data_IF_443931195231
#
_entry.id   IF_443931195231
#
_cell.length_a   1.000
_cell.length_b   1.000
_cell.length_c   1.000
_cell.angle_alpha   90.00
_cell.angle_beta   90.00
_cell.angle_gamma   90.00
#
_symmetry.space_group_name_H-M   'P 1'
#
loop_
_entity.id
_entity.type
_entity.pdbx_description
1 polymer ?
#
# COMPACT_ATOMS: atom_id res chain seq x y z
N UNK A 1 -10.76 24.36 -12.32
CA UNK A 1 -11.57 22.90 -12.97
C UNK A 1 -13.06 22.99 -12.95
N UNK A 2 -13.33 22.74 -13.71
CA UNK A 2 -14.86 22.58 -14.10
C UNK A 2 -15.40 21.03 -14.42
N UNK A 3 -16.52 20.87 -14.19
CA UNK A 3 -16.45 19.17 -14.83
C UNK A 3 -17.66 19.78 -15.43
N UNK A 4 -17.85 18.51 -16.32
CA UNK A 4 -18.34 18.61 -17.83
C UNK A 4 -19.56 17.54 -17.62
N UNK A 5 -20.91 18.95 -17.36
CA UNK A 5 -22.49 17.76 -17.04
C UNK A 5 -23.02 18.06 -18.68
N UNK A 6 -22.51 18.21 -19.49
CA UNK A 6 -23.42 18.33 -21.01
C UNK A 6 -23.49 16.95 -21.08
N UNK A 7 -24.22 16.14 -22.05
CA UNK A 7 -24.38 14.87 -23.12
C UNK A 7 -23.52 14.43 -24.04
N UNK A 8 -22.68 15.70 -24.67
CA UNK A 8 -21.53 15.47 -25.43
C UNK A 8 -20.10 15.57 -24.79
N UNK A 9 -18.96 14.59 -24.03
CA UNK A 9 -17.69 14.43 -23.36
C UNK A 9 -16.97 14.93 -24.41
N UNK A 10 -16.16 16.03 -24.09
CA UNK A 10 -14.77 16.53 -24.70
C UNK A 10 -13.46 15.61 -24.30
N UNK A 11 -12.75 16.00 -25.24
CA UNK A 11 -11.29 15.37 -24.70
C UNK A 11 -10.06 15.66 -25.96
N UNK A 12 -9.31 15.92 -25.05
CA UNK A 12 -8.31 16.65 -25.65
C UNK A 12 -8.54 18.40 -25.18
N UNK A 13 -7.13 19.01 -26.04
CA UNK A 13 -7.26 20.15 -25.79
C UNK A 13 -7.89 21.47 -27.15
N UNK A 14 -8.23 22.15 -26.36
CA UNK A 14 -9.17 23.09 -27.45
C UNK A 14 -8.76 25.07 -26.77
N UNK A 15 -7.99 25.34 -27.95
CA UNK A 15 -7.43 26.86 -27.47
C UNK A 15 -6.57 26.65 -26.10
N UNK A 16 -6.71 27.41 -24.66
CA UNK A 16 -6.37 27.49 -23.50
C UNK A 16 -7.41 26.27 -22.84
N UNK A 17 -8.10 25.99 -22.85
CA UNK A 17 -8.87 24.62 -22.05
C UNK A 17 -8.70 23.29 -22.78
N UNK A 18 -7.97 22.76 -21.65
CA UNK A 18 -7.88 21.19 -22.05
C UNK A 18 -8.86 20.12 -21.16
N UNK A 19 -9.76 19.41 -21.83
CA UNK A 19 -10.42 18.33 -21.50
C UNK A 19 -9.79 17.02 -21.32
N UNK A 20 -10.26 16.20 -19.99
CA UNK A 20 -9.72 15.26 -19.59
C UNK A 20 -11.07 14.32 -18.72
N UNK A 21 -10.45 13.12 -18.40
CA UNK A 21 -10.98 12.16 -17.76
C UNK A 21 -10.39 11.71 -16.37
N UNK A 22 -10.96 12.13 -15.16
CA UNK A 22 -10.02 12.27 -14.13
C UNK A 22 -11.32 10.65 -13.36
N UNK A 23 -10.60 10.02 -12.48
CA UNK A 23 -11.44 9.13 -11.35
C UNK A 23 -12.66 10.18 -10.62
N UNK A 24 -12.88 11.04 -10.96
CA UNK A 24 -14.30 12.00 -10.12
C UNK A 24 -14.75 12.16 -11.84
N UNK A 25 -14.68 11.81 -12.58
CA UNK A 25 -15.59 11.96 -14.02
C UNK A 25 -14.65 13.18 -15.12
N UNK A 26 -15.59 13.35 -16.17
CA UNK A 26 -15.07 13.94 -17.04
C UNK A 26 -14.83 15.95 -16.72
N UNK A 27 -13.46 16.39 -16.53
CA UNK A 27 -13.37 17.50 -16.36
C UNK A 27 -12.73 18.57 -17.63
N UNK A 28 -12.87 19.58 -17.03
CA UNK A 28 -12.07 20.83 -18.20
C UNK A 28 -11.09 21.95 -17.10
N UNK A 29 -10.03 21.81 -17.51
CA UNK A 29 -9.61 22.88 -16.86
C UNK A 29 -8.67 23.63 -18.25
N UNK A 30 -8.38 25.25 -17.30
CA UNK A 30 -7.46 26.15 -18.25
C UNK A 30 -6.26 25.83 -18.41
N UNK A 31 -5.76 26.05 -19.67
CA UNK A 31 -4.11 25.78 -19.61
C UNK A 31 -3.45 27.58 -19.09
N UNK A 32 -3.02 27.20 -17.65
CA UNK A 32 -2.21 28.24 -17.10
C UNK A 32 -1.27 27.79 -16.57
N UNK A 33 -0.24 28.44 -16.33
CA UNK A 33 1.11 28.27 -15.67
C UNK A 33 2.05 28.39 -15.90
N UNK A 34 3.05 28.28 -15.73
CA UNK A 34 4.55 28.54 -16.41
C UNK A 34 4.70 27.59 -17.11
N UNK A 35 5.34 27.63 -18.27
CA UNK A 35 6.08 27.13 -19.62
C UNK A 35 7.07 25.84 -19.01
N UNK A 36 6.61 24.43 -19.05
CA UNK A 36 7.41 23.35 -18.67
C UNK A 36 9.21 24.23 -19.52
N UNK A 37 9.62 24.70 -20.24
CA UNK A 37 10.96 24.99 -20.78
C UNK A 37 11.64 26.16 -19.57
N UNK A 38 10.29 27.38 -18.96
CA UNK A 38 11.11 27.84 -17.69
C UNK A 38 11.29 27.41 -16.56
N UNK A 39 10.22 26.20 -16.15
CA UNK A 39 10.33 25.17 -15.48
C UNK A 39 11.98 24.78 -15.24
N UNK A 40 12.18 24.30 -16.58
CA UNK A 40 13.08 23.62 -16.50
C UNK A 40 14.62 24.16 -16.39
N UNK A 41 14.79 25.55 -17.48
CA UNK A 41 16.23 26.28 -17.26
C UNK A 41 16.43 27.25 -16.08
N UNK A 42 15.09 27.98 -15.90
CA UNK A 42 14.95 29.22 -14.76
C UNK A 42 15.31 29.18 -14.07
N UNK A 43 16.37 29.70 -12.53
CA UNK A 43 17.02 29.20 -11.20
C UNK A 43 16.00 29.51 -10.25
N UNK A 44 14.92 30.16 -10.57
CA UNK A 44 14.02 30.67 -9.79
C UNK A 44 13.23 29.16 -9.46
N UNK A 45 13.15 28.11 -10.42
CA UNK A 45 12.30 26.96 -10.03
C UNK A 45 13.05 26.17 -10.01
N UNK A 46 14.60 26.01 -9.27
CA UNK A 46 15.40 25.12 -9.15
C UNK A 46 14.58 24.15 -7.63
N UNK A 47 13.71 24.87 -6.82
CA UNK A 47 13.06 24.14 -5.74
C UNK A 47 12.35 23.34 -6.06
N UNK A 48 11.42 23.70 -7.44
CA UNK A 48 10.23 22.92 -7.80
C UNK A 48 11.14 21.60 -8.75
N UNK A 49 11.71 22.12 -8.91
CA UNK A 49 12.58 21.02 -9.66
C UNK A 49 13.38 19.75 -8.94
N UNK A 50 13.82 20.37 -7.81
CA UNK A 50 14.07 19.18 -6.52
C UNK A 50 13.07 18.52 -6.32
N UNK A 51 11.94 19.41 -5.63
CA UNK A 51 10.47 18.46 -5.25
C UNK A 51 9.99 17.75 -6.34
N UNK A 52 10.03 17.97 -7.37
CA UNK A 52 9.47 17.36 -8.72
C UNK A 52 10.36 15.82 -8.38
N UNK A 53 11.93 16.02 -8.70
CA UNK A 53 12.17 15.07 -8.62
C UNK A 53 12.44 14.08 -7.25
N UNK A 54 12.31 14.10 -6.48
CA UNK A 54 12.11 13.50 -5.33
C UNK A 54 10.49 12.76 -5.09
N UNK A 55 9.28 13.45 -5.36
CA UNK A 55 8.46 13.00 -5.69
C UNK A 55 8.16 12.48 -7.10
N UNK A 56 8.88 11.77 -8.05
CA UNK A 56 9.03 11.49 -8.92
C UNK A 56 9.75 9.65 -8.32
N UNK A 57 10.78 9.82 -7.43
CA UNK A 57 11.23 9.02 -6.66
C UNK A 57 10.28 8.02 -5.87
N UNK A 58 9.65 8.89 -5.29
CA UNK A 58 8.77 8.35 -4.43
C UNK A 58 7.42 7.61 -4.77
N UNK A 59 7.06 8.14 -6.33
CA UNK A 59 6.12 7.59 -7.20
C UNK A 59 6.65 6.28 -7.61
N UNK A 60 8.20 6.32 -8.31
CA UNK A 60 8.37 4.63 -8.99
C UNK A 60 8.60 3.94 -7.43
N UNK A 61 8.90 4.25 -6.20
CA UNK A 61 8.80 2.87 -4.91
C UNK A 61 7.84 2.49 -4.34
N UNK A 62 6.78 3.82 -4.92
CA UNK A 62 5.33 3.18 -3.97
C UNK A 62 5.05 2.32 -5.06
N UNK A 63 5.26 2.75 -6.85
CA UNK A 63 5.27 1.42 -8.00
C UNK A 63 5.58 0.42 -7.76
N UNK A 64 6.81 -0.16 -6.78
CA UNK A 64 7.59 -1.58 -6.84
C UNK A 64 7.21 -1.96 -5.72
N UNK A 65 6.72 -1.80 -4.51
CA UNK A 65 5.94 -1.97 -3.09
C UNK A 65 4.62 -2.50 -3.46
N UNK A 66 4.15 -1.83 -4.28
CA UNK A 66 2.92 -2.45 -5.28
C UNK A 66 3.10 -3.48 -6.08
N UNK A 67 3.29 -3.42 -6.64
CA UNK A 67 3.72 -4.57 -7.76
C UNK A 67 4.35 -5.84 -7.02
N UNK A 68 4.41 -5.74 -5.99
CA UNK A 68 5.58 -6.82 -5.18
C UNK A 68 4.11 -7.35 -4.28
N UNK A 69 3.19 -6.61 -3.96
CA UNK A 69 2.08 -7.35 -3.84
C UNK A 69 1.19 -7.30 -4.25
N UNK A 70 0.94 -7.29 -5.62
CA UNK A 70 -0.16 -6.99 -6.55
C UNK A 70 -0.91 -7.55 -6.49
N UNK A 71 -1.18 -9.29 -5.83
CA UNK A 71 -2.23 -9.96 -5.74
C UNK A 71 -2.90 -9.37 -5.10
N UNK A 72 -2.71 -9.36 -3.41
CA UNK A 72 -3.33 -8.89 -2.42
C UNK A 72 -3.77 -7.24 -2.83
N UNK A 73 -3.04 -6.65 -3.16
CA UNK A 73 -3.91 -5.13 -3.73
C UNK A 73 -5.43 -5.29 -4.27
N UNK A 74 -5.62 -6.14 -5.66
CA UNK A 74 -6.60 -6.65 -6.28
C UNK A 74 -7.75 -6.34 -5.35
N UNK A 75 -8.06 -7.30 -4.23
CA UNK A 75 -9.23 -7.05 -3.29
C UNK A 75 -9.17 -6.49 -1.91
N UNK A 76 -7.65 -5.62 -1.11
CA UNK A 76 -7.56 -5.18 -0.59
C UNK A 76 -6.82 -3.38 -0.53
N UNK A 77 -7.45 -2.97 -1.58
CA UNK A 77 -7.10 -1.30 -1.94
C UNK A 77 -8.05 -0.52 -2.16
N UNK A 78 -7.48 0.52 -1.40
CA UNK A 78 -8.86 1.82 -2.00
C UNK A 78 -7.98 2.62 -3.28
N UNK A 79 -9.23 3.41 -3.87
CA UNK A 79 -9.19 3.86 -5.24
C UNK A 79 -7.71 5.47 -4.70
N UNK A 80 -7.85 5.64 -3.42
CA UNK A 80 -6.79 6.86 -2.94
C UNK A 80 -5.65 6.32 -2.81
N UNK A 81 -5.21 5.02 -2.11
CA UNK A 81 -4.31 4.15 -1.69
C UNK A 81 -2.87 4.73 -2.60
N UNK A 82 -2.69 4.94 -3.95
CA UNK A 82 -1.62 5.09 -4.17
C UNK A 82 -0.97 6.63 -4.42
N UNK A 83 -2.06 7.40 -3.97
CA UNK A 83 -1.82 8.85 -3.19
C UNK A 83 -1.20 8.97 -2.24
N UNK A 84 -1.86 8.14 -1.16
CA UNK A 84 -1.39 8.22 -0.29
C UNK A 84 0.03 7.53 0.20
N UNK A 85 -0.10 6.21 -0.09
CA UNK A 85 1.34 5.81 -0.15
C UNK A 85 2.78 6.84 -0.89
N UNK A 86 2.45 6.82 -1.91
CA UNK A 86 3.58 8.35 -2.49
C UNK A 86 3.53 9.33 -1.69
N UNK A 87 2.47 9.73 -1.00
CA UNK A 87 3.11 10.61 0.07
C UNK A 87 3.94 10.23 1.40
N UNK A 88 3.53 8.85 1.90
CA UNK A 88 4.39 8.74 2.81
C UNK A 88 5.71 8.02 1.75
N UNK A 89 6.13 7.39 1.05
CA UNK A 89 7.19 7.82 0.58
C UNK A 89 8.29 9.08 0.18
N UNK A 90 7.13 9.88 0.33
CA UNK A 90 7.97 11.26 0.25
C UNK A 90 8.29 11.86 1.28
N UNK A 91 7.68 11.37 2.68
CA UNK A 91 8.09 11.32 3.77
C UNK A 91 9.42 10.82 4.15
N UNK A 92 9.66 9.64 3.56
CA UNK A 92 10.44 8.66 4.42
C UNK A 92 11.64 9.29 3.46
N UNK A 93 12.01 9.36 1.68
CA UNK A 93 13.10 10.41 1.10
C UNK A 93 13.47 11.75 1.73
N UNK A 94 12.41 12.39 2.60
CA UNK A 94 12.73 13.79 2.86
C UNK A 94 14.10 13.28 4.66
N UNK A 95 13.42 12.22 5.14
CA UNK A 95 14.64 11.89 6.38
C UNK A 95 15.71 11.82 6.15
N UNK A 96 16.25 11.52 4.16
CA UNK A 96 17.88 11.07 3.86
C UNK A 96 18.31 12.54 4.09
N UNK A 97 19.17 12.32 5.21
CA UNK A 97 20.49 13.08 5.51
C UNK A 97 21.68 12.94 5.06
N UNK A 98 21.90 12.08 3.68
CA UNK A 98 23.27 11.81 3.40
C UNK A 98 23.39 12.53 2.40
N UNK A 99 22.08 12.88 1.57
CA UNK A 99 21.76 13.17 0.01
C UNK A 99 21.02 14.82 -0.25
N UNK A 100 21.97 15.65 -0.55
CA UNK A 100 21.61 16.73 -1.19
C UNK A 100 19.93 16.89 -1.50
N UNK A 101 19.10 17.77 -1.21
CA UNK A 101 17.96 18.36 -1.96
C UNK A 101 17.57 17.58 -2.85
N UNK A 102 16.68 16.98 -3.70
CA UNK A 102 16.59 17.01 -5.10
C UNK A 102 17.32 15.57 -5.85
N UNK A 103 18.07 15.15 -4.65
CA UNK A 103 18.95 13.84 -5.23
C UNK A 103 18.77 12.93 -3.79
N UNK A 104 18.09 13.15 -3.00
CA UNK A 104 17.34 12.27 -1.44
C UNK A 104 16.80 10.77 -2.46
N UNK A 105 16.79 10.05 -1.46
CA UNK A 105 16.46 8.46 -2.38
C UNK A 105 15.47 7.77 -1.00
N UNK A 106 15.18 7.08 -1.09
CA UNK A 106 14.53 5.51 -0.04
C UNK A 106 15.37 5.05 0.96
N UNK A 107 16.56 4.71 0.25
CA UNK A 107 17.34 3.83 0.64
C UNK A 107 18.41 4.59 1.79
N UNK A 108 18.68 5.89 1.82
CA UNK A 108 19.11 6.65 2.92
C UNK A 108 18.33 7.44 3.66
N UNK A 109 16.68 7.30 3.66
CA UNK A 109 15.83 7.28 3.85
C UNK A 109 15.14 6.22 5.23
N UNK A 110 13.61 6.77 5.87
CA UNK A 110 13.31 6.13 6.95
C UNK A 110 12.55 5.11 6.55
N UNK A 111 12.81 4.30 6.40
CA UNK A 111 11.64 3.41 5.75
C UNK A 111 10.45 2.99 6.16
N UNK A 112 11.12 3.10 8.08
CA UNK A 112 9.94 2.49 9.15
C UNK A 112 8.91 3.21 9.04
N UNK A 113 8.50 4.51 8.43
CA UNK A 113 8.15 5.46 8.36
C UNK A 113 6.84 5.22 8.26
N UNK A 114 6.92 3.97 6.68
CA UNK A 114 5.92 2.79 6.50
C UNK A 114 5.08 2.30 7.15
N UNK A 115 5.13 1.87 8.30
CA UNK A 115 4.81 1.07 9.07
C UNK A 115 3.41 1.71 9.71
N UNK A 116 2.18 0.61 9.89
CA UNK A 116 1.34 1.22 10.09
C UNK A 116 0.49 1.69 8.93
N UNK A 117 0.76 1.83 7.53
CA UNK A 117 0.03 2.11 6.58
C UNK A 117 -0.82 1.26 6.36
N UNK A 118 -2.12 1.95 6.01
CA UNK A 118 -3.26 0.64 5.79
C UNK A 118 -3.39 1.04 4.44
N UNK A 119 -3.55 -0.18 3.05
CA UNK A 119 -3.58 0.17 2.19
C UNK A 119 -4.96 0.46 1.73
N UNK A 120 -6.19 -0.04 2.40
CA UNK A 120 -7.63 -0.13 2.40
C UNK A 120 -8.08 1.13 3.51
N UNK A 121 -8.61 2.18 3.48
CA UNK A 121 -9.31 2.96 4.61
C UNK A 121 -10.37 2.42 5.08
N UNK A 122 -11.33 1.53 4.43
CA UNK A 122 -12.53 0.94 4.47
C UNK A 122 -12.71 0.19 5.40
N UNK A 123 -11.65 -0.69 5.15
CA UNK A 123 -10.57 -1.78 6.14
C UNK A 123 -9.88 -1.80 6.52
N UNK A 124 -9.62 -1.22 7.71
CA UNK A 124 -8.41 -1.15 8.17
C UNK A 124 -7.74 -2.38 9.69
N UNK A 125 -7.12 -3.04 9.24
CA UNK A 125 -6.50 -3.76 9.93
C UNK A 125 -6.59 -3.55 11.45
N UNK A 126 -6.72 -2.49 12.15
CA UNK A 126 -6.43 -2.05 13.52
C UNK A 126 -8.67 -1.97 14.05
N UNK A 127 -9.37 -2.25 13.12
CA UNK A 127 -10.40 -1.93 13.20
C UNK A 127 -10.98 -3.47 13.32
N UNK A 128 -10.59 -4.21 11.92
CA UNK A 128 -11.45 -5.61 11.44
C UNK A 128 -10.55 -6.48 12.42
N UNK A 129 -9.50 -6.53 13.06
CA UNK A 129 -8.52 -7.43 13.81
C UNK A 129 -8.15 -6.97 14.77
N UNK A 130 -8.92 -7.26 16.18
CA UNK A 130 -8.54 -6.64 17.63
C UNK A 130 -7.74 -7.46 18.34
N UNK A 131 -7.54 -8.80 17.76
CA UNK A 131 -6.87 -9.76 18.59
C UNK A 131 -5.16 -9.41 18.87
N UNK A 132 -4.61 -9.66 20.02
CA UNK A 132 -3.30 -9.33 19.73
C UNK A 132 -2.13 -9.97 18.73
N UNK A 133 -1.36 -9.35 18.19
CA UNK A 133 -0.15 -10.06 17.06
C UNK A 133 1.00 -9.25 17.25
N UNK A 134 1.96 -10.13 16.94
CA UNK A 134 3.15 -10.06 17.02
C UNK A 134 4.26 -10.33 15.59
N UNK A 135 4.72 -9.07 15.12
CA UNK A 135 4.97 -9.26 13.78
C UNK A 135 6.73 -9.19 14.19
N UNK A 136 7.52 -9.74 13.44
CA UNK A 136 9.11 -10.48 13.20
C UNK A 136 9.70 -10.02 12.09
N UNK A 137 10.56 -9.42 12.02
CA UNK A 137 11.58 -9.30 11.08
C UNK A 137 13.04 -9.83 11.49
N UNK A 138 13.30 -11.28 11.48
CA UNK A 138 14.99 -11.62 11.24
C UNK A 138 15.52 -11.89 10.24
N UNK A 139 16.46 -10.37 9.99
CA UNK A 139 17.24 -9.87 8.80
C UNK A 139 18.42 -11.19 8.14
N UNK A 140 19.17 -12.04 9.53
CA UNK A 140 20.10 -12.86 9.12
C UNK A 140 19.82 -13.87 9.01
N UNK A 141 18.08 -14.28 9.15
CA UNK A 141 17.60 -15.58 8.32
C UNK A 141 16.74 -15.69 7.24
N UNK A 142 16.67 -14.64 7.33
CA UNK A 142 15.38 -14.09 6.09
C UNK A 142 14.17 -14.44 7.00
N UNK A 143 13.48 -14.62 8.09
CA UNK A 143 12.10 -15.30 8.22
C UNK A 143 11.42 -13.71 8.47
N UNK A 144 10.38 -13.40 8.42
CA UNK A 144 9.04 -12.88 8.60
C UNK A 144 8.12 -13.46 8.62
N UNK A 145 7.68 -13.36 10.11
CA UNK A 145 6.61 -14.18 10.91
C UNK A 145 5.81 -13.08 11.43
N UNK A 146 4.57 -13.87 11.74
CA UNK A 146 3.47 -12.88 12.29
C UNK A 146 2.77 -14.05 13.24
N UNK A 147 3.04 -13.51 14.49
CA UNK A 147 2.26 -14.12 15.50
C UNK A 147 0.92 -14.28 15.96
N UNK A 148 -0.25 -14.68 16.00
CA UNK A 148 -1.22 -14.60 16.34
C UNK A 148 -1.93 -14.85 17.63
N UNK A 149 -2.17 -14.91 18.86
CA UNK A 149 -2.15 -14.89 20.08
C UNK A 149 -3.98 -15.89 19.84
N UNK A 150 -4.56 -16.82 20.57
CA UNK A 150 -5.73 -17.35 20.56
C UNK A 150 -6.80 -16.66 20.72
N UNK A 151 -7.69 -16.18 19.82
CA UNK A 151 -9.14 -15.47 19.88
C UNK A 151 -10.61 -15.60 19.82
N UNK A 152 -11.14 -15.29 20.09
CA UNK A 152 -12.54 -15.86 19.34
C UNK A 152 -12.87 -14.68 18.32
N UNK A 153 -12.91 -16.17 17.07
CA UNK A 153 -13.32 -14.83 16.05
C UNK A 153 -14.31 -14.21 16.06
N UNK A 154 -15.75 -14.54 16.53
CA UNK A 154 -17.15 -13.57 16.81
C UNK A 154 -17.09 -12.62 17.48
N UNK A 155 -15.97 -12.20 18.34
CA UNK A 155 -15.61 -10.95 19.37
C UNK A 155 -14.52 -10.12 19.19
N UNK A 156 -13.29 -10.97 18.14
CA UNK A 156 -12.04 -9.96 17.75
C UNK A 156 -12.12 -9.95 15.91
N UNK A 157 -13.19 -9.86 15.44
CA UNK A 157 -13.52 -9.91 14.23
C UNK A 157 -14.67 -8.89 13.79
N UNK A 158 -14.17 -7.85 13.02
CA UNK A 158 -15.23 -6.67 12.68
C UNK A 158 -15.58 -7.15 11.45
N UNK A 159 -16.16 -7.93 11.32
CA UNK A 159 -16.42 -8.68 9.67
C UNK A 159 -17.60 -7.46 9.09
N UNK A 160 -18.19 -7.42 7.79
CA UNK A 160 -18.90 -6.74 7.47
C UNK A 160 -20.40 -7.69 7.41
N UNK A 161 -21.37 -7.03 7.54
CA UNK A 161 -22.42 -7.48 7.58
C UNK A 161 -22.91 -8.76 6.43
N UNK A 162 -23.55 -10.29 6.48
CA UNK A 162 -23.45 -11.76 6.16
C UNK A 162 -22.30 -12.40 5.52
N UNK A 163 -20.95 -11.85 6.47
CA UNK A 163 -19.78 -12.31 6.24
C UNK A 163 -19.88 -13.49 7.68
N UNK A 164 -19.39 -14.89 6.83
CA UNK A 164 -19.33 -16.58 7.62
C UNK A 164 -18.25 -16.83 7.67
N UNK A 165 -17.33 -16.46 7.14
CA UNK A 165 -16.12 -16.71 7.31
C UNK A 165 -15.21 -15.79 6.72
N UNK A 166 -13.74 -16.01 7.65
CA UNK A 166 -12.29 -15.25 7.38
C UNK A 166 -11.07 -16.03 6.56
N UNK A 167 -10.43 -15.27 6.39
CA UNK A 167 -8.69 -15.79 6.27
C UNK A 167 -7.70 -14.77 6.70
N UNK A 168 -7.09 -15.11 7.05
CA UNK A 168 -5.47 -14.34 7.16
C UNK A 168 -4.60 -14.69 6.18
N UNK A 169 -3.74 -13.51 5.72
CA UNK A 169 -3.24 -13.29 5.01
C UNK A 169 -1.84 -12.35 5.25
N UNK A 170 -0.30 -12.76 4.84
CA UNK A 170 0.88 -12.07 5.59
C UNK A 170 1.47 -12.14 3.92
N UNK A 171 2.25 -11.33 3.81
CA UNK A 171 3.30 -11.11 2.66
C UNK A 171 4.28 -10.55 3.17
N UNK A 172 5.59 -10.67 2.72
CA UNK A 172 7.46 -10.52 2.99
C UNK A 172 7.39 -10.08 2.12
N UNK A 173 8.62 -8.68 1.78
CA UNK A 173 9.21 -8.23 0.92
C UNK A 173 10.09 -7.43 0.88
N UNK A 174 11.04 -8.20 0.23
CA UNK A 174 12.72 -7.72 0.04
C UNK A 174 12.76 -6.75 -1.01
N UNK A 175 12.83 -5.60 -0.69
CA UNK A 175 13.02 -4.27 -2.24
C UNK A 175 14.38 -3.49 -2.12
N UNK A 176 14.79 -4.22 -3.07
CA UNK A 176 15.88 -3.02 -3.83
C UNK A 176 15.38 -1.82 -4.89
N UNK A 177 15.39 -0.66 -3.91
CA UNK A 177 14.93 0.38 -4.87
C UNK A 177 16.05 1.31 -6.01
N UNK A 178 17.25 0.61 -5.64
CA UNK A 178 18.10 0.91 -6.59
C UNK A 178 17.55 0.49 -7.98
N UNK A 179 17.86 -1.04 -8.05
CA UNK A 179 17.65 -1.58 -8.93
C UNK A 179 16.18 -1.79 -9.89
N UNK A 180 15.38 -1.95 -8.58
CA UNK A 180 13.97 -1.56 -8.84
C UNK A 180 14.00 -3.05 -9.11
N UNK A 181 14.64 -4.32 -8.41
CA UNK A 181 14.31 -5.24 -7.92
C UNK A 181 13.71 -5.78 -6.98
N UNK A 182 12.85 -6.71 -6.54
CA UNK A 182 12.24 -7.34 -5.71
C UNK A 182 11.98 -8.94 -5.75
N UNK A 183 12.58 -9.32 -4.35
CA UNK A 183 11.57 -10.79 -3.86
C UNK A 183 10.32 -10.50 -2.93
N UNK A 184 9.40 -11.50 -3.18
CA UNK A 184 8.23 -11.67 -2.46
C UNK A 184 7.49 -12.89 -2.07
N UNK A 185 7.22 -13.08 -0.83
CA UNK A 185 6.85 -14.65 -0.37
C UNK A 185 4.98 -14.13 0.64
N UNK A 186 3.97 -15.22 -0.08
CA UNK A 186 2.60 -14.40 0.58
C UNK A 186 2.51 -15.62 1.42
N UNK A 187 2.21 -15.80 2.71
CA UNK A 187 1.64 -17.32 3.06
C UNK A 187 -0.05 -16.76 3.44
N UNK A 188 -0.78 -17.63 3.76
CA UNK A 188 -2.35 -17.40 4.22
C UNK A 188 -2.47 -18.88 5.09
N UNK A 189 -3.71 -18.34 5.69
CA UNK A 189 -4.98 -19.51 5.93
C UNK A 189 -5.72 -20.19 5.43
N UNK A 190 -5.83 -21.45 6.09
CA UNK A 190 -7.67 -21.95 5.61
C UNK A 190 -8.46 -20.69 5.81
N UNK A 191 -9.71 -20.68 5.06
CA UNK A 191 -10.65 -20.35 5.34
C UNK A 191 -11.60 -20.45 6.42
N UNK A 192 -11.73 -20.13 7.61
CA UNK A 192 -12.40 -20.24 8.73
C UNK A 192 -13.91 -20.41 9.09
N UNK A 193 -14.23 -20.47 9.74
CA UNK A 193 -15.62 -19.72 10.27
C UNK A 193 -15.44 -18.93 11.07
N UNK A 194 -16.40 -17.79 11.48
CA UNK A 194 -16.34 -16.35 12.12
C UNK A 194 -17.63 -17.14 13.26
N UNK A 195 -17.20 -18.08 14.21
CA UNK A 195 -17.91 -18.83 15.51
C UNK A 195 -17.07 -17.78 16.80
N UNK A 196 -17.96 -19.24 17.78
CA UNK A 196 -17.80 -18.13 19.00
C UNK A 196 -16.70 -19.49 19.61
N UNK A 197 -15.94 -20.12 19.17
CA UNK A 197 -14.85 -21.56 19.58
C UNK A 197 -13.20 -20.21 19.55
N UNK A 198 -12.92 -20.85 20.58
CA UNK A 198 -11.43 -20.53 20.78
C UNK A 198 -10.56 -20.69 19.86
N UNK A 199 -9.33 -19.99 18.67
CA UNK A 199 -8.95 -20.36 17.65
C UNK A 199 -7.81 -21.09 18.57
N UNK A 200 -6.97 -21.97 17.61
CA UNK A 200 -5.56 -22.61 18.05
C UNK A 200 -4.36 -21.15 17.53
N UNK A 201 -3.30 -21.23 18.49
CA UNK A 201 -2.59 -20.11 18.17
C UNK A 201 -1.78 -19.86 16.67
N UNK A 202 -2.14 -18.74 16.26
CA UNK A 202 -1.55 -18.56 14.41
C UNK A 202 -0.20 -18.16 14.21
N UNK A 203 0.63 -18.69 13.13
CA UNK A 203 1.91 -18.33 13.15
C UNK A 203 2.16 -18.37 11.64
N UNK A 204 1.79 -17.22 11.46
CA UNK A 204 2.37 -16.85 9.73
C UNK A 204 4.14 -16.88 9.35
N UNK A 205 4.25 -17.86 8.68
CA UNK A 205 5.91 -17.82 8.30
C UNK A 205 6.44 -17.43 6.82
N UNK A 206 6.99 -16.63 6.66
CA UNK A 206 7.70 -16.63 5.10
C UNK A 206 8.95 -15.98 5.17
N UNK A 207 9.83 -17.03 4.74
CA UNK A 207 11.25 -17.17 4.11
C UNK A 207 11.86 -16.28 2.80
N UNK A 208 12.67 -15.08 3.43
CA UNK A 208 13.52 -14.47 2.02
C UNK A 208 14.85 -14.91 2.17
N UNK A 209 15.28 -13.80 1.47
CA UNK A 209 16.90 -14.37 1.28
C UNK A 209 17.46 -13.89 2.36
N UNK A 210 18.29 -14.60 3.65
CA UNK A 210 18.91 -14.51 4.22
C UNK A 210 20.36 -12.91 4.39
N UNK A 211 20.59 -12.25 5.01
CA UNK A 211 21.26 -11.10 5.49
C UNK A 211 21.18 -10.10 3.66
N UNK A 212 19.72 -10.28 3.75
CA UNK A 212 19.26 -8.88 2.49
C UNK A 212 20.17 -7.76 3.35
N UNK A 213 20.83 -6.72 2.39
CA UNK A 213 21.02 -5.24 2.57
C UNK A 213 19.90 -4.04 2.44
N UNK A 214 18.43 -5.03 1.53
CA UNK A 214 17.77 -3.74 1.10
C UNK A 214 16.25 -3.60 2.44
N UNK A 215 15.19 -2.62 2.32
CA UNK A 215 14.77 -2.63 3.44
C UNK A 215 13.73 -3.84 2.91
N UNK A 216 12.91 -4.38 4.59
CA UNK A 216 11.95 -5.55 4.51
C UNK A 216 10.63 -4.84 4.68
N UNK A 217 9.78 -5.43 4.21
CA UNK A 217 8.23 -4.93 4.50
C UNK A 217 7.51 -5.98 5.14
N UNK A 218 6.73 -6.58 6.09
CA UNK A 218 6.10 -7.33 6.69
C UNK A 218 4.57 -6.75 6.52
N UNK A 219 3.48 -7.84 5.73
CA UNK A 219 2.63 -6.92 5.61
C UNK A 219 1.47 -8.09 6.18
N UNK A 220 0.37 -7.80 6.87
CA UNK A 220 -1.11 -8.56 7.64
C UNK A 220 -2.31 -8.22 6.82
N UNK A 221 -3.06 -8.68 6.46
CA UNK A 221 -4.15 -8.46 6.16
C UNK A 221 -5.10 -9.78 6.37
N UNK A 222 -6.73 -9.20 6.15
CA UNK A 222 -7.74 -10.27 6.54
C UNK A 222 -8.64 -10.14 5.62
N UNK A 223 -9.56 -10.94 4.72
CA UNK A 223 -10.36 -10.97 3.71
C UNK A 223 -11.63 -11.87 4.40
N UNK A 224 -12.95 -11.33 4.45
CA UNK A 224 -13.86 -11.63 4.47
C UNK A 224 -14.62 -12.42 3.54
N UNK A 225 -15.55 -13.64 4.09
CA UNK A 225 -16.14 -14.36 2.85
C UNK A 225 -17.46 -15.15 3.75
N UNK A 226 -18.55 -15.25 2.31
CA UNK A 226 -19.55 -15.81 2.90
C UNK A 226 -20.32 -16.91 2.01
N UNK A 227 -20.18 -17.98 2.81
CA UNK A 227 -20.53 -19.35 2.38
C UNK A 227 -21.98 -19.53 1.66
N UNK A 228 -21.81 -20.22 0.49
CA UNK A 228 -23.37 -20.45 0.22
C UNK A 228 -23.33 -21.33 -0.10
N UNK A 229 -24.15 -22.28 -0.23
CA UNK A 229 -23.87 -24.28 -0.73
C UNK A 229 -22.79 -24.92 -0.81
N UNK A 230 -21.54 -24.43 0.38
CA UNK A 230 -20.53 -24.69 0.51
C UNK A 230 -19.10 -24.10 -0.42
N UNK A 231 -19.64 -23.04 -0.81
CA UNK A 231 -18.60 -22.22 -1.67
C UNK A 231 -18.51 -20.51 -0.97
N UNK A 232 -17.13 -20.91 -1.03
CA UNK A 232 -17.13 -19.24 -0.10
C UNK A 232 -16.60 -18.28 -1.18
N UNK A 233 -17.98 -17.21 -1.01
CA UNK A 233 -17.75 -15.70 -2.15
C UNK A 233 -16.81 -14.78 -1.19
N UNK A 234 -16.13 -13.91 -1.95
CA UNK A 234 -15.88 -12.62 -0.98
C UNK A 234 -16.57 -11.51 -1.18
N UNK A 235 -16.42 -11.56 -0.03
CA UNK A 235 -17.43 -10.42 0.94
C UNK A 235 -17.61 -8.61 0.16
N UNK A 236 -18.36 -8.64 -0.92
CA UNK A 236 -18.26 -6.92 -1.81
C UNK A 236 -16.91 -6.81 -2.65
N UNK A 237 -16.66 -7.89 -3.03
CA UNK A 237 -14.92 -7.55 -3.70
C UNK A 237 -13.81 -7.04 -2.90
N UNK A 238 -14.30 -7.32 -1.79
CA UNK A 238 -13.02 -7.01 -0.79
C UNK A 238 -12.83 -5.96 -0.31
N UNK A 239 -13.41 -4.88 -0.61
CA UNK A 239 -14.20 -3.57 -0.33
C UNK A 239 -13.87 -3.36 1.37
N UNK A 240 -14.16 -4.55 2.13
CA UNK A 240 -13.67 -4.21 3.84
C UNK A 240 -12.64 -5.05 4.02
N UNK A 241 -12.22 -5.71 2.96
CA UNK A 241 -10.79 -6.59 3.47
C UNK A 241 -9.51 -5.53 3.79
N UNK A 242 -8.73 -6.04 5.05
CA UNK A 242 -7.92 -5.48 5.52
C UNK A 242 -6.58 -5.53 5.13
N UNK A 243 -5.58 -4.50 4.72
CA UNK A 243 -4.06 -4.73 4.55
C UNK A 243 -3.48 -4.05 5.09
N UNK A 244 -2.55 -4.24 5.74
CA UNK A 244 -1.36 -3.43 6.54
C UNK A 244 0.02 -3.45 6.52
N UNK A 245 0.95 -2.43 6.65
CA UNK A 245 2.30 -2.92 6.54
C UNK A 245 2.60 -3.12 8.63
N UNK A 246 2.87 -3.67 8.59
CA UNK A 246 2.61 -4.63 10.17
C UNK A 246 4.58 -4.36 10.59
N UNK A 247 5.06 -3.93 10.27
CA UNK A 247 6.80 -4.39 10.34
C UNK A 247 7.74 -3.70 9.24
N UNK A 248 8.39 -3.17 9.41
CA UNK A 248 9.45 -2.84 8.53
C UNK A 248 10.94 -2.94 9.32
N UNK A 249 11.87 -2.90 8.40
CA UNK A 249 13.32 -2.86 8.82
C UNK A 249 14.19 -2.56 7.46
N UNK A 250 14.59 -1.25 8.02
CA UNK A 250 15.25 -0.63 6.61
C UNK A 250 16.42 -0.93 5.90
N UNK A 251 17.56 -0.45 5.53
CA UNK A 251 18.81 -0.65 5.50
C UNK A 251 19.24 -0.81 6.47
N UNK A 252 20.37 -1.71 7.14
CA UNK A 252 21.05 -2.00 8.04
C UNK A 252 22.23 -0.50 8.33
#
# INVERSE_FOLDING_TARGET
>A
MARQKGLIKLHGTMGDITFYRSKDGYMAREKGGVSAERIKNDPRFQRTRENGAEFGRAGKAGKLLRSSIQSLLRTAADNRMVGRLTKEFVKVIQMDATNPRGLRNVIDGEAELLEGFEFNIQGKLSTSLSAPFMPTIDRATGDMIVNIDPFIPAESLIAPSGSTHYKIVTASMDINFESSAYASETNETPVQPIDTELTEPLQLSNNLNPDSTNPLFLVLGISFYQEVNGTFYEMKNGAHNALQIVKVSGTP
#
